data_IF_224189400799
#
_entry.id   IF_224189400799
#
_cell.length_a   1.000
_cell.length_b   1.000
_cell.length_c   1.000
_cell.angle_alpha   90.00
_cell.angle_beta   90.00
_cell.angle_gamma   90.00
#
_symmetry.space_group_name_H-M   'P 1'
#
loop_
_entity.id
_entity.type
_entity.pdbx_description
1 polymer ?
#
# COMPACT_ATOMS: atom_id res chain seq x y z
N UNK A 1 -16.24 4.46 -0.49
CA UNK A 1 -14.80 4.93 0.68
C UNK A 1 -15.03 4.88 1.97
N UNK A 2 -14.76 3.78 2.91
CA UNK A 2 -14.80 3.22 4.01
C UNK A 2 -14.82 4.05 5.21
N UNK A 3 -13.77 4.90 5.48
CA UNK A 3 -13.58 6.03 6.05
C UNK A 3 -14.02 7.41 5.29
N UNK A 4 -13.97 8.71 6.26
CA UNK A 4 -13.39 9.72 5.99
C UNK A 4 -12.41 10.59 5.73
N UNK A 5 -12.42 11.40 4.67
CA UNK A 5 -10.72 11.91 4.74
C UNK A 5 -10.60 12.40 5.61
N UNK A 6 -11.11 13.20 6.39
CA UNK A 6 -10.84 14.03 8.16
C UNK A 6 -10.15 12.75 8.99
N UNK A 7 -10.93 11.80 8.74
CA UNK A 7 -10.28 11.21 9.69
C UNK A 7 -9.13 10.02 9.10
N UNK A 8 -8.73 9.29 7.68
CA UNK A 8 -7.94 8.69 7.23
C UNK A 8 -6.93 10.39 7.79
N UNK A 9 -6.53 11.29 7.21
CA UNK A 9 -5.75 12.63 7.18
C UNK A 9 -5.47 12.94 8.99
N UNK A 10 -6.59 12.94 10.02
CA UNK A 10 -5.88 12.69 11.24
C UNK A 10 -5.50 12.06 11.97
N UNK A 11 -5.95 10.46 11.67
CA UNK A 11 -5.32 9.36 12.08
C UNK A 11 -4.38 8.49 11.67
N UNK A 12 -4.57 8.36 10.90
CA UNK A 12 -3.72 7.56 9.90
C UNK A 12 -2.20 7.55 10.47
N UNK A 13 -1.13 6.41 10.56
CA UNK A 13 0.07 6.62 10.79
C UNK A 13 0.70 6.22 9.16
N UNK A 14 0.47 5.21 8.32
CA UNK A 14 0.61 5.20 7.37
C UNK A 14 -0.24 5.39 6.11
N UNK A 15 0.21 5.61 4.56
CA UNK A 15 -0.57 5.97 3.47
C UNK A 15 0.11 4.75 2.38
N UNK A 16 -0.87 4.07 1.97
CA UNK A 16 -0.34 3.26 0.73
C UNK A 16 -1.29 3.67 -0.05
N UNK A 17 -0.66 4.22 -0.99
CA UNK A 17 -1.65 5.30 -2.52
C UNK A 17 -1.12 3.99 -3.76
N UNK A 18 -2.24 3.31 -4.41
CA UNK A 18 -1.89 3.14 -5.47
C UNK A 18 -2.92 3.71 -6.55
N UNK A 19 -2.33 3.44 -7.92
CA UNK A 19 -2.96 3.69 -9.41
C UNK A 19 -3.52 5.32 -8.94
N UNK A 20 -2.97 6.35 -8.03
CA UNK A 20 -4.12 7.54 -8.25
C UNK A 20 -3.07 8.70 -7.89
N UNK A 21 -3.09 9.65 -8.66
CA UNK A 21 -2.54 11.03 -8.67
C UNK A 21 -3.37 11.71 -7.78
N UNK A 22 -3.11 11.05 -6.42
CA UNK A 22 -4.49 12.22 -5.44
C UNK A 22 -4.18 13.58 -5.63
N UNK A 23 -2.61 14.19 -5.37
CA UNK A 23 -2.34 15.60 -5.25
C UNK A 23 -3.04 16.82 -6.67
N UNK A 24 -3.44 15.88 -7.75
CA UNK A 24 -3.99 16.71 -9.17
C UNK A 24 -5.40 16.21 -8.80
N UNK A 25 -6.11 15.10 -8.47
CA UNK A 25 -7.19 14.80 -8.90
C UNK A 25 -7.73 15.39 -7.64
N UNK A 26 -7.63 15.56 -6.32
CA UNK A 26 -7.96 15.54 -5.26
C UNK A 26 -7.12 17.07 -4.25
N UNK A 27 -6.92 17.55 -5.24
CA UNK A 27 -5.70 18.11 -4.32
C UNK A 27 -5.85 19.26 -2.58
N UNK A 28 -7.17 19.19 -2.51
CA UNK A 28 -7.68 19.05 -0.92
C UNK A 28 -6.97 17.97 -0.13
N UNK A 29 -6.95 16.87 -0.40
CA UNK A 29 -7.11 15.68 0.12
C UNK A 29 -5.35 15.41 0.13
N UNK A 30 -4.71 15.38 -0.97
CA UNK A 30 -3.35 15.36 -1.67
C UNK A 30 -2.86 16.08 -0.21
N UNK A 31 -3.43 17.51 -0.14
CA UNK A 31 -2.81 18.49 1.02
C UNK A 31 -2.88 17.93 2.40
N UNK A 32 -3.76 17.32 2.74
CA UNK A 32 -3.75 16.79 4.08
C UNK A 32 -2.93 15.87 4.33
N UNK A 33 -2.76 14.85 3.18
CA UNK A 33 -1.99 13.63 3.35
C UNK A 33 -0.40 14.26 3.23
N UNK A 34 0.12 15.13 2.43
CA UNK A 34 1.56 15.83 3.23
C UNK A 34 1.50 16.54 4.28
N UNK A 35 0.10 17.48 4.73
CA UNK A 35 0.73 17.56 6.23
C UNK A 35 0.60 16.41 6.88
N UNK A 36 0.43 15.35 6.84
CA UNK A 36 -0.17 14.17 8.10
C UNK A 36 1.68 13.85 8.11
N UNK A 37 2.05 13.45 6.72
CA UNK A 37 3.47 13.00 6.68
C UNK A 37 4.64 14.25 7.11
N UNK A 38 4.70 15.47 6.86
CA UNK A 38 5.55 16.42 6.91
C UNK A 38 5.34 16.65 8.77
N UNK A 39 4.23 16.89 9.29
CA UNK A 39 3.90 17.71 11.08
C UNK A 39 3.55 16.00 11.70
N UNK A 40 3.26 14.95 11.11
CA UNK A 40 2.57 14.10 12.10
C UNK A 40 3.84 12.82 12.23
N UNK A 41 4.47 12.59 10.93
CA UNK A 41 5.91 12.38 10.78
C UNK A 41 5.08 10.34 10.00
N UNK A 42 3.35 10.56 9.46
CA UNK A 42 2.79 9.64 8.90
C UNK A 42 3.60 8.85 8.02
N UNK A 43 4.19 7.51 7.57
CA UNK A 43 4.85 7.33 6.78
C UNK A 43 3.51 7.05 5.37
N UNK A 44 4.31 7.55 3.82
CA UNK A 44 4.21 7.25 2.82
C UNK A 44 4.51 6.33 2.18
N UNK A 45 4.02 4.79 1.78
CA UNK A 45 4.22 4.69 0.56
C UNK A 45 3.02 4.74 -0.96
N UNK A 46 4.11 4.91 -2.10
CA UNK A 46 3.14 5.43 -3.31
C UNK A 46 3.90 4.17 -4.06
N UNK A 47 2.98 3.51 -4.61
CA UNK A 47 2.99 2.76 -5.92
C UNK A 47 1.92 3.40 -6.84
N UNK A 48 3.35 3.46 -8.10
CA UNK A 48 2.66 4.33 -9.51
C UNK A 48 4.18 4.65 -10.46
N UNK A 49 3.83 3.47 -11.59
CA UNK A 49 4.95 3.29 -12.73
C UNK A 49 5.33 5.24 -12.66
N UNK A 50 4.89 6.13 -12.44
CA UNK A 50 5.33 7.57 -12.67
C UNK A 50 5.72 8.37 -11.31
N UNK A 51 6.39 9.36 -11.75
CA UNK A 51 7.23 10.32 -10.63
C UNK A 51 5.67 11.03 -10.80
N UNK A 52 5.00 11.45 -9.49
CA UNK A 52 3.84 12.23 -9.58
C UNK A 52 4.27 13.00 -8.35
N UNK A 53 3.17 14.28 -7.91
CA UNK A 53 4.23 15.67 -7.14
C UNK A 53 4.09 14.52 -5.58
N UNK A 54 3.02 13.83 -5.38
CA UNK A 54 3.32 13.25 -3.76
C UNK A 54 3.98 12.58 -3.42
N UNK A 55 4.55 11.78 -4.42
CA UNK A 55 5.84 10.95 -4.42
C UNK A 55 7.57 11.93 -3.35
N UNK A 56 7.40 12.91 -3.89
CA UNK A 56 8.67 13.84 -3.14
C UNK A 56 8.19 14.06 -1.56
N UNK A 57 7.30 13.18 -0.71
CA UNK A 57 7.01 12.95 0.20
C UNK A 57 7.02 11.81 0.80
N UNK A 58 7.13 10.93 0.03
CA UNK A 58 6.93 9.47 -0.02
C UNK A 58 8.44 9.06 1.07
N UNK A 59 7.66 8.38 2.01
CA UNK A 59 9.14 7.13 2.22
C UNK A 59 9.57 6.58 1.41
N UNK A 60 8.39 5.87 0.53
CA UNK A 60 9.18 4.31 -0.25
C UNK A 60 8.14 4.80 -1.82
N UNK A 61 8.50 5.10 -2.64
CA UNK A 61 8.69 5.16 -3.89
C UNK A 61 8.62 3.48 -4.96
N UNK A 62 7.52 3.08 -4.74
CA UNK A 62 7.39 1.70 -5.97
C UNK A 62 6.88 2.07 -7.23
N UNK A 63 8.07 1.83 -8.37
CA UNK A 63 7.33 1.78 -9.87
C UNK A 63 7.48 0.86 -10.10
N UNK A 64 6.51 0.08 -10.12
CA UNK A 64 6.12 -1.23 -10.59
C UNK A 64 5.62 -1.14 -12.10
N UNK A 65 5.92 -2.17 -13.05
CA UNK A 65 5.33 -2.09 -14.44
C UNK A 65 4.53 -2.09 -14.74
N UNK A 66 3.52 -1.18 -15.48
CA UNK A 66 2.57 -0.89 -15.56
C UNK A 66 1.66 -2.67 -16.03
N UNK A 67 0.31 -2.58 -15.26
CA UNK A 67 -0.52 -3.87 -15.52
C UNK A 67 0.19 -4.97 -14.35
N UNK A 68 0.92 -4.51 -13.39
CA UNK A 68 1.48 -5.43 -12.56
C UNK A 68 1.44 -5.66 -11.18
N UNK A 69 -0.01 -4.83 -11.03
CA UNK A 69 -0.52 -4.13 -9.73
C UNK A 69 -0.86 -5.39 -8.88
N UNK A 70 -1.61 -6.74 -9.27
CA UNK A 70 -2.06 -7.53 -8.71
C UNK A 70 -0.94 -8.22 -7.91
N UNK A 71 0.27 -8.39 -9.01
CA UNK A 71 1.25 -8.74 -8.63
C UNK A 71 2.14 -8.45 -7.25
N UNK A 72 2.62 -7.14 -7.68
CA UNK A 72 2.83 -6.31 -6.32
C UNK A 72 1.77 -6.38 -5.46
N UNK A 73 0.83 -6.06 -4.75
CA UNK A 73 -0.34 -6.32 -3.80
C UNK A 73 -0.48 -7.58 -3.41
N UNK A 74 -0.48 -8.87 -4.05
CA UNK A 74 -0.18 -10.10 -3.86
C UNK A 74 1.29 -10.59 -2.97
N UNK A 75 1.92 -9.98 -3.36
CA UNK A 75 3.59 -9.63 -3.31
C UNK A 75 3.71 -9.15 -1.82
N UNK A 76 3.50 -7.95 -1.34
CA UNK A 76 3.08 -7.23 -0.35
C UNK A 76 2.20 -8.27 1.16
N UNK A 77 1.11 -8.40 0.26
CA UNK A 77 0.31 -9.19 1.59
C UNK A 77 0.94 -11.13 1.74
N UNK A 78 1.94 -11.31 0.73
CA UNK A 78 2.47 -12.36 0.67
C UNK A 78 3.67 -12.05 1.99
N UNK A 79 4.27 -11.23 1.92
CA UNK A 79 5.46 -11.11 3.16
C UNK A 79 4.78 -10.82 4.28
N UNK A 80 3.74 -10.09 4.34
CA UNK A 80 2.81 -9.90 5.54
C UNK A 80 2.27 -10.96 6.44
N UNK A 81 2.06 -11.55 5.77
CA UNK A 81 1.88 -13.37 6.17
C UNK A 81 3.07 -14.40 6.49
N UNK A 82 4.02 -14.53 5.67
CA UNK A 82 5.55 -14.50 5.73
C UNK A 82 5.91 -14.14 7.15
N UNK A 83 5.89 -13.30 7.27
CA UNK A 83 6.63 -12.31 8.77
C UNK A 83 5.56 -12.64 10.18
N UNK A 84 4.08 -13.03 9.68
CA UNK A 84 3.21 -13.32 10.56
C UNK A 84 2.73 -11.67 11.16
N UNK A 85 2.26 -10.67 10.03
CA UNK A 85 2.18 -9.41 10.78
C UNK A 85 0.85 -9.21 10.54
N UNK A 86 -0.23 -9.78 10.35
CA UNK A 86 -1.11 -10.34 9.66
C UNK A 86 -2.57 -10.38 11.26
N UNK A 87 -3.30 -9.55 11.06
CA UNK A 87 -4.53 -9.02 12.29
C UNK A 87 -4.98 -10.78 12.14
N UNK A 88 -4.62 -11.69 13.03
CA UNK A 88 -5.21 -12.91 13.32
C UNK A 88 -6.56 -13.33 13.83
N UNK A 89 -6.83 -12.15 14.93
CA UNK A 89 -7.81 -12.31 15.78
C UNK A 89 -9.08 -11.64 14.43
N UNK A 90 -9.12 -10.22 13.64
CA UNK A 90 -9.67 -10.09 12.84
C UNK A 90 -10.32 -10.82 12.08
N UNK A 91 -8.85 -11.52 10.92
CA UNK A 91 -9.20 -12.75 10.34
C UNK A 91 -10.15 -13.94 10.34
N UNK A 92 -10.08 -14.30 11.82
CA UNK A 92 -10.79 -15.61 11.91
C UNK A 92 -12.19 -15.01 12.71
N UNK A 93 -12.38 -13.66 13.02
CA UNK A 93 -13.74 -13.19 13.39
C UNK A 93 -14.70 -12.38 12.45
N UNK A 94 -13.83 -11.75 11.29
CA UNK A 94 -14.37 -10.89 10.37
C UNK A 94 -14.13 -10.92 8.73
N UNK A 95 -13.29 -12.66 8.70
CA UNK A 95 -12.96 -12.54 7.22
C UNK A 95 -13.90 -13.63 6.90
N UNK A 96 -13.51 -14.73 5.69
CA UNK A 96 -14.22 -15.67 5.30
C UNK A 96 -13.38 -16.33 4.32
N UNK A 97 -12.63 -17.58 3.94
CA UNK A 97 -12.54 -18.58 2.99
C UNK A 97 -10.87 -17.66 2.78
N UNK A 98 -9.78 -17.30 4.17
CA UNK A 98 -8.70 -17.48 4.49
C UNK A 98 -7.67 -18.06 3.87
N UNK A 99 -7.57 -19.61 3.98
CA UNK A 99 -7.10 -20.51 3.68
C UNK A 99 -6.85 -20.63 2.01
N UNK A 100 -8.02 -20.43 1.23
CA UNK A 100 -7.81 -20.36 0.08
C UNK A 100 -7.47 -19.02 -0.80
N UNK A 101 -7.43 -17.95 0.00
CA UNK A 101 -6.56 -16.85 -0.13
C UNK A 101 -5.44 -16.53 0.26
N UNK A 102 -4.93 -17.47 1.13
CA UNK A 102 -3.54 -17.68 1.39
C UNK A 102 -2.68 -18.71 0.64
N UNK A 103 -3.48 -19.77 0.06
CA UNK A 103 -2.99 -20.93 -0.91
C UNK A 103 -2.83 -19.59 -2.14
N UNK A 104 -3.42 -19.03 -2.49
CA UNK A 104 -3.35 -18.35 -3.76
C UNK A 104 -1.79 -17.16 -3.33
N UNK A 105 -1.80 -16.54 -2.64
CA UNK A 105 -0.45 -15.76 -2.11
C UNK A 105 0.75 -16.34 -2.43
N UNK A 106 0.39 -17.63 -1.81
CA UNK A 106 1.98 -18.57 -1.87
C UNK A 106 2.48 -18.43 -3.13
N UNK A 107 1.50 -17.83 -4.73
CA UNK A 107 2.00 -18.24 -5.65
C UNK A 107 2.70 -16.88 -6.45
N UNK A 108 3.23 -16.01 -5.39
CA UNK A 108 3.62 -14.72 -5.48
C UNK A 108 4.49 -14.33 -4.26
N UNK A 109 5.85 -15.29 -4.29
CA UNK A 109 7.06 -15.11 -3.34
C UNK A 109 7.81 -14.05 -4.26
N UNK A 110 8.40 -13.03 -3.19
CA UNK A 110 8.95 -11.84 -3.46
C UNK A 110 9.82 -11.62 -4.73
N UNK A 111 10.66 -12.98 -4.95
CA UNK A 111 11.52 -13.07 -5.99
C UNK A 111 10.87 -12.88 -7.38
N UNK A 112 9.59 -13.37 -7.08
CA UNK A 112 9.23 -13.68 -8.38
C UNK A 112 8.05 -12.59 -8.85
N UNK A 113 7.79 -11.69 -7.41
CA UNK A 113 6.99 -10.03 -7.81
C UNK A 113 8.25 -9.41 -7.96
N UNK A 114 9.25 -9.44 -7.96
CA UNK A 114 10.19 -8.49 -8.11
C UNK A 114 10.57 -8.66 -9.73
N UNK A 115 10.34 -9.52 -10.16
CA UNK A 115 10.81 -9.92 -11.46
C UNK A 115 9.21 -9.43 -12.63
N UNK A 116 8.47 -9.84 -11.53
CA UNK A 116 7.47 -9.65 -13.21
C UNK A 116 6.95 -7.80 -12.85
N UNK A 117 7.03 -7.50 -11.63
CA UNK A 117 7.05 -5.67 -11.11
C UNK A 117 7.73 -5.01 -11.10
N UNK A 118 8.93 -5.81 -11.89
CA UNK A 118 10.34 -4.57 -11.59
C UNK A 118 10.82 -3.85 -10.04
N UNK A 119 9.96 -3.81 -9.05
CA UNK A 119 10.28 -3.52 -8.39
C UNK A 119 11.26 -4.74 -7.07
N UNK A 120 12.35 -3.91 -6.76
CA UNK A 120 13.17 -5.06 -5.78
C UNK A 120 12.82 -5.55 -4.98
N UNK A 121 13.49 -6.23 -4.42
CA UNK A 121 12.86 -7.35 -3.38
C UNK A 121 13.10 -6.72 -1.77
N UNK A 122 14.24 -5.87 -1.81
CA UNK A 122 14.10 -5.04 -0.36
C UNK A 122 12.98 -3.82 -0.43
N UNK A 123 12.57 -3.85 -1.18
CA UNK A 123 11.37 -2.41 -1.58
C UNK A 123 10.52 -2.78 -1.46
N UNK A 124 10.44 -4.47 -1.55
CA UNK A 124 8.77 -4.94 -1.55
C UNK A 124 8.75 -5.31 0.27
N UNK A 125 10.14 -5.73 0.51
CA UNK A 125 10.12 -5.86 2.52
C UNK A 125 9.37 -4.46 2.78
N UNK A 126 10.32 -3.79 2.26
CA UNK A 126 10.57 -2.06 3.06
C UNK A 126 8.47 -1.67 3.32
N UNK A 127 7.89 -1.83 1.99
CA UNK A 127 6.71 -1.61 1.58
C UNK A 127 5.91 -2.13 2.48
N UNK A 128 5.97 -3.69 2.65
CA UNK A 128 5.40 -4.51 3.26
C UNK A 128 5.59 -4.26 5.09
N UNK A 129 6.40 -4.08 5.31
CA UNK A 129 7.09 -3.79 7.04
C UNK A 129 5.84 -1.81 7.41
N UNK A 130 6.54 -1.38 6.46
CA UNK A 130 5.66 -0.20 6.26
C UNK A 130 4.64 -0.19 6.69
N UNK A 131 3.51 -1.03 5.55
CA UNK A 131 1.88 -1.17 5.82
C UNK A 131 1.70 -1.83 7.20
N UNK A 132 2.72 -2.59 7.40
CA UNK A 132 2.27 -3.72 9.04
C UNK A 132 2.15 -3.19 9.78
N UNK A 133 3.22 -2.35 10.23
CA UNK A 133 4.08 -2.04 11.71
C UNK A 133 3.34 -0.35 11.85
N UNK A 134 3.22 0.24 11.07
CA UNK A 134 2.58 1.64 11.28
C UNK A 134 0.78 1.49 11.10
N UNK A 135 0.44 1.34 12.26
CA UNK A 135 -1.17 1.15 12.17
C UNK A 135 -1.64 1.91 13.40
N UNK A 136 -2.99 2.79 12.36
CA UNK A 136 -3.80 2.40 11.43
C UNK A 136 -2.81 3.17 10.32
N UNK A 137 -3.26 1.95 9.27
CA UNK A 137 -2.47 2.09 7.79
C UNK A 137 -3.79 2.26 6.95
N UNK A 138 -3.81 3.43 5.80
CA UNK A 138 -5.07 3.61 5.26
C UNK A 138 -4.56 3.74 3.40
N UNK A 139 -5.91 2.79 2.49
CA UNK A 139 -4.93 2.51 1.53
C UNK A 139 -5.93 3.62 1.06
N UNK A 140 -5.20 3.77 -0.56
CA UNK A 140 -5.55 5.57 -1.49
C UNK A 140 -5.76 4.56 -3.01
N UNK A 141 -6.80 4.55 -3.43
CA UNK A 141 -6.72 4.25 -5.23
C UNK A 141 -7.56 4.89 -5.79
N UNK A 142 -7.41 5.06 -7.00
CA UNK A 142 -8.25 5.73 -7.96
C UNK A 142 -8.11 4.48 -9.63
N UNK A 143 -8.44 5.69 -10.57
CA UNK A 143 -8.31 4.77 -12.21
C UNK A 143 -7.20 4.32 -11.84
N UNK A 144 -5.96 4.08 -11.79
CA UNK A 144 -4.70 3.70 -12.01
C UNK A 144 -5.38 1.94 -11.86
N UNK A 145 -6.20 1.52 -10.76
CA UNK A 145 -6.51 0.31 -10.55
C UNK A 145 -7.72 -0.42 -11.12
N UNK A 146 -8.90 0.68 -11.85
CA UNK A 146 -10.05 0.29 -12.06
C UNK A 146 -9.82 -0.31 -13.70
N UNK A 147 -9.16 0.59 -14.50
CA UNK A 147 -8.99 0.84 -15.67
C UNK A 147 -7.76 0.26 -16.49
#
# INVERSE_FOLDING_TARGET
>A
MSNSMDDVAAQAKAFFIIGSNTTEQHPVFGTMLRRAVKFRGAKLVVADPRRIDITDFATLHLRQKPGTDIALVNGLMHIILEKGWEDKIFIEERCENFDEFKATLMNYPPEKVSETTGVPVEQLYEAAQIIAENKPTAVIWAMGITQ
#
